data_IF_867995141302
#
_entry.id   IF_867995141302
#
_cell.length_a   1.000
_cell.length_b   1.000
_cell.length_c   1.000
_cell.angle_alpha   90.00
_cell.angle_beta   90.00
_cell.angle_gamma   90.00
#
_symmetry.space_group_name_H-M   'P 1'
#
loop_
_entity.id
_entity.type
_entity.pdbx_description
1 polymer ?
#
# COMPACT_ATOMS: atom_id res chain seq x y z
N UNK A 1 -22.61 28.62 18.61
CA UNK A 1 -21.81 27.94 17.46
C UNK A 1 -21.17 27.15 18.04
N UNK A 2 -20.85 25.79 17.63
CA UNK A 2 -19.67 24.76 18.24
C UNK A 2 -18.45 24.64 17.02
N UNK A 3 -17.69 24.98 17.57
CA UNK A 3 -16.65 24.56 16.06
C UNK A 3 -15.32 23.55 16.61
N UNK A 4 -15.57 22.74 15.47
CA UNK A 4 -14.43 21.21 15.94
C UNK A 4 -13.44 20.88 16.76
N UNK A 5 -13.64 19.94 17.69
CA UNK A 5 -12.86 19.08 18.41
C UNK A 5 -12.89 17.41 17.59
N UNK A 6 -12.01 17.65 16.65
CA UNK A 6 -12.13 16.33 15.47
C UNK A 6 -10.50 15.85 16.49
N UNK A 7 -11.00 14.91 17.85
CA UNK A 7 -9.58 14.33 18.04
C UNK A 7 -9.41 13.07 17.49
N UNK A 8 -8.61 13.37 15.86
CA UNK A 8 -8.23 12.56 15.14
C UNK A 8 -6.79 12.32 15.11
N UNK A 9 -6.25 11.51 16.78
CA UNK A 9 -5.12 11.01 17.01
C UNK A 9 -5.27 9.70 16.88
N UNK A 10 -5.86 9.18 15.62
CA UNK A 10 -5.26 7.98 15.37
C UNK A 10 -3.90 7.79 15.51
N UNK A 11 -3.66 6.96 16.32
CA UNK A 11 -2.46 6.08 16.42
C UNK A 11 -1.43 6.59 15.77
N UNK A 12 0.32 7.22 16.43
CA UNK A 12 1.62 6.45 15.88
C UNK A 12 1.80 5.59 16.38
N UNK A 13 1.35 4.10 15.72
CA UNK A 13 2.18 3.33 15.89
C UNK A 13 3.43 3.24 14.88
N UNK A 14 4.37 3.57 16.36
CA UNK A 14 5.82 3.29 15.66
C UNK A 14 6.03 2.14 14.52
N UNK A 15 5.45 2.56 13.56
CA UNK A 15 5.35 1.15 12.41
C UNK A 15 6.84 0.88 12.39
N UNK A 16 7.22 -0.41 12.64
CA UNK A 16 8.70 -1.16 12.74
C UNK A 16 8.58 -1.12 11.14
N UNK A 17 10.06 -1.26 10.73
CA UNK A 17 10.23 -0.28 9.13
C UNK A 17 9.87 -1.68 8.23
N UNK A 18 9.62 -3.08 8.48
CA UNK A 18 8.91 -3.83 8.02
C UNK A 18 7.25 -4.11 7.42
N UNK A 19 6.59 -3.13 8.07
CA UNK A 19 5.05 -2.38 8.28
C UNK A 19 5.03 -1.13 6.99
N UNK A 20 6.07 -0.76 6.59
CA UNK A 20 6.16 0.48 5.55
C UNK A 20 5.58 -0.18 4.25
N UNK A 21 6.24 -1.52 4.08
CA UNK A 21 4.95 -1.65 2.38
C UNK A 21 3.83 -1.31 2.27
N UNK A 22 3.77 -2.12 3.53
CA UNK A 22 1.74 -2.36 4.41
C UNK A 22 1.06 -1.12 4.09
N UNK A 23 1.70 -0.09 4.63
CA UNK A 23 1.20 0.87 4.86
C UNK A 23 1.09 2.01 3.81
N UNK A 24 2.13 2.18 2.79
CA UNK A 24 2.44 2.35 1.31
C UNK A 24 1.15 2.50 0.92
N UNK A 25 0.99 0.79 0.38
CA UNK A 25 0.21 0.07 -0.62
C UNK A 25 -1.87 0.66 0.15
N UNK A 26 -1.77 0.37 1.28
CA UNK A 26 -3.29 0.67 2.16
C UNK A 26 -3.82 2.75 1.70
N UNK A 27 -2.58 3.39 1.81
CA UNK A 27 -2.59 4.48 1.75
C UNK A 27 -3.17 4.92 -0.05
N UNK A 28 -1.65 4.16 -1.10
CA UNK A 28 -1.89 4.46 -2.16
C UNK A 28 -3.05 3.83 -3.01
N UNK A 29 -3.57 2.61 -3.17
CA UNK A 29 -4.22 1.80 -3.10
C UNK A 29 -5.70 2.24 -2.85
N UNK A 30 -6.21 3.35 -1.63
CA UNK A 30 -7.23 3.55 -1.68
C UNK A 30 -8.06 4.25 -2.57
N UNK A 31 -6.78 5.17 -3.15
CA UNK A 31 -7.24 6.53 -4.54
C UNK A 31 -7.21 5.38 -6.15
N UNK A 32 -8.17 5.68 -6.48
CA UNK A 32 -8.34 4.92 -8.03
C UNK A 32 -6.57 5.37 -8.93
N UNK A 33 -6.05 6.33 -8.64
CA UNK A 33 -4.73 6.44 -9.38
C UNK A 33 -3.97 5.61 -9.47
N UNK A 34 -3.15 5.85 -10.75
CA UNK A 34 -1.47 5.18 -10.87
C UNK A 34 -0.82 5.04 -9.54
N UNK A 35 0.44 4.63 -9.24
CA UNK A 35 1.15 4.22 -8.03
C UNK A 35 2.16 4.23 -8.88
N UNK A 36 3.23 4.95 -8.95
CA UNK A 36 4.82 5.30 -9.92
C UNK A 36 5.48 3.90 -8.83
N UNK A 37 6.39 3.26 -9.59
CA UNK A 37 7.08 2.58 -8.50
C UNK A 37 8.49 3.55 -7.93
N UNK A 38 8.73 4.52 -8.36
CA UNK A 38 9.47 5.68 -7.61
C UNK A 38 8.89 6.19 -6.26
N UNK A 39 7.32 6.11 -6.50
CA UNK A 39 7.30 6.88 -5.13
C UNK A 39 7.00 5.90 -4.09
N UNK A 40 7.09 4.25 -3.95
CA UNK A 40 7.38 3.23 -3.33
C UNK A 40 8.95 3.64 -2.56
N UNK A 41 10.11 3.91 -3.03
CA UNK A 41 11.13 4.01 -2.74
C UNK A 41 11.15 4.92 -2.35
N UNK A 42 10.82 6.51 -2.60
CA UNK A 42 10.78 7.68 -2.33
C UNK A 42 10.14 7.90 -0.63
N UNK A 43 9.13 6.92 -0.60
CA UNK A 43 8.35 7.03 0.95
C UNK A 43 9.16 6.16 1.76
N UNK A 44 9.05 4.79 1.15
CA UNK A 44 9.34 3.73 2.30
C UNK A 44 10.74 3.58 2.84
N UNK A 45 11.93 4.47 1.81
CA UNK A 45 12.79 3.98 1.35
C UNK A 45 13.50 2.97 1.47
N UNK A 46 12.77 1.86 0.94
CA UNK A 46 12.96 0.61 1.01
C UNK A 46 12.88 -0.08 -0.94
N UNK A 47 14.07 -1.07 -1.12
CA UNK A 47 13.80 -1.64 -2.46
C UNK A 47 12.60 -2.33 -2.65
N UNK A 48 12.67 -2.05 -3.75
CA UNK A 48 11.10 -3.16 -4.26
C UNK A 48 11.43 -4.47 -4.12
N UNK A 49 12.83 -4.80 -4.44
CA UNK A 49 13.12 -6.49 -4.27
C UNK A 49 11.96 -7.16 -2.81
N UNK A 50 12.21 -5.80 -2.00
CA UNK A 50 11.47 -6.81 -0.26
C UNK A 50 10.01 -6.93 -0.79
N UNK A 51 9.01 -6.02 -1.83
CA UNK A 51 7.90 -5.92 -2.27
C UNK A 51 7.73 -7.17 -3.27
N UNK A 52 8.53 -7.51 -4.05
CA UNK A 52 9.03 -8.29 -5.38
C UNK A 52 7.75 -9.70 -5.34
N UNK A 53 7.89 -10.25 -4.21
CA UNK A 53 7.42 -11.67 -3.96
C UNK A 53 5.90 -11.53 -3.79
N UNK A 54 5.84 -10.49 -2.75
CA UNK A 54 4.20 -10.32 -2.13
C UNK A 54 3.25 -9.08 -3.90
N UNK A 55 3.75 -8.60 -4.23
CA UNK A 55 3.79 -8.06 -5.89
C UNK A 55 3.53 -8.92 -6.84
N UNK A 56 4.69 -10.18 -6.70
CA UNK A 56 3.84 -10.98 -7.85
C UNK A 56 2.66 -11.67 -7.93
N UNK A 57 2.68 -11.96 -6.54
CA UNK A 57 0.99 -12.87 -5.48
C UNK A 57 -0.13 -12.27 -5.88
N UNK A 58 0.43 -11.04 -5.72
CA UNK A 58 -0.79 -10.08 -5.46
C UNK A 58 -1.01 -9.74 -7.55
N UNK A 59 -0.43 -9.52 -8.02
CA UNK A 59 -1.12 -9.72 -9.89
C UNK A 59 -1.23 -11.11 -10.18
N UNK A 60 -0.69 -12.29 -9.61
CA UNK A 60 -1.18 -13.49 -10.19
C UNK A 60 -2.66 -13.67 -9.41
N UNK A 61 -3.11 -13.49 -8.57
CA UNK A 61 -4.26 -13.13 -8.02
C UNK A 61 -5.52 -12.63 -8.47
N UNK A 62 -4.92 -10.85 -9.66
CA UNK A 62 -5.45 -10.59 -10.22
C UNK A 62 -5.66 -8.82 -9.32
N UNK A 63 -5.37 -8.99 -8.84
CA UNK A 63 -5.87 -7.91 -7.36
C UNK A 63 -5.05 -6.56 -8.07
N UNK A 64 -3.59 -6.62 -8.68
CA UNK A 64 -2.61 -5.60 -8.96
C UNK A 64 -2.67 -5.92 -10.53
N UNK A 65 -2.14 -4.62 -11.34
CA UNK A 65 -1.42 -4.56 -12.48
C UNK A 65 -0.43 -4.31 -12.71
N UNK A 66 1.00 -4.48 -12.85
CA UNK A 66 2.20 -3.89 -12.74
C UNK A 66 2.22 -3.20 -14.37
N UNK A 67 2.38 -2.30 -14.60
CA UNK A 67 3.31 -1.70 -15.78
C UNK A 67 4.40 -1.09 -15.89
N UNK A 68 4.82 -0.94 -16.93
CA UNK A 68 7.06 -0.58 -16.83
C UNK A 68 6.89 0.57 -16.05
N UNK A 69 6.52 1.37 -15.51
CA UNK A 69 6.41 2.42 -14.52
C UNK A 69 5.07 3.06 -13.70
N UNK A 70 4.44 2.29 -13.51
CA UNK A 70 3.68 2.06 -12.17
C UNK A 70 2.89 0.93 -11.79
N UNK A 71 2.17 0.86 -10.36
CA UNK A 71 1.26 -0.48 -10.58
C UNK A 71 -0.17 0.25 -10.40
N UNK A 72 -1.26 -0.73 -10.76
CA UNK A 72 -2.64 -0.09 -10.68
C UNK A 72 -3.30 -1.24 -10.09
N UNK A 73 -3.89 -0.62 -9.20
CA UNK A 73 -5.05 -1.73 -8.38
C UNK A 73 -6.34 -1.69 -9.40
N UNK A 74 -6.62 -3.24 -9.19
CA UNK A 74 -7.63 -3.24 -9.64
C UNK A 74 -9.13 -3.61 -9.57
N UNK A 75 -10.21 -3.46 -9.89
CA UNK A 75 -11.42 -3.49 -9.03
C UNK A 75 -11.54 -4.58 -8.09
N UNK A 76 -10.89 -5.61 -8.07
CA UNK A 76 -10.60 -6.90 -7.27
C UNK A 76 -10.37 -6.38 -6.52
N UNK A 77 -8.67 -6.37 -6.47
CA UNK A 77 -7.91 -5.65 -5.57
C UNK A 77 -8.80 -4.60 -4.24
N UNK A 78 -9.21 -4.21 -5.14
CA UNK A 78 -10.06 -2.57 -4.09
C UNK A 78 -11.25 -3.64 -3.48
N UNK A 79 -11.58 -4.81 -3.32
CA UNK A 79 -12.53 -5.13 -3.00
C UNK A 79 -11.98 -6.17 -1.78
N UNK A 80 -10.37 -6.37 -2.29
CA UNK A 80 -9.57 -7.22 -0.99
C UNK A 80 -8.34 -6.62 -1.02
N UNK A 81 -9.02 -5.26 -0.49
CA UNK A 81 -7.90 -3.64 0.28
C UNK A 81 -7.53 -4.28 1.41
N UNK A 82 -8.49 -4.76 2.55
CA UNK A 82 -8.06 -5.18 3.49
C UNK A 82 -7.17 -6.19 3.73
N UNK A 83 -6.75 -7.25 2.98
CA UNK A 83 -6.06 -8.51 2.66
C UNK A 83 -4.95 -8.43 1.46
N UNK A 84 -4.96 -7.75 0.31
CA UNK A 84 -4.05 -7.31 -0.29
C UNK A 84 -2.73 -7.00 0.37
N UNK A 85 -2.62 -5.86 1.66
CA UNK A 85 -1.85 -5.25 2.15
C UNK A 85 -1.22 -6.53 3.02
N UNK A 86 -1.97 -7.03 3.85
CA UNK A 86 -1.49 -7.93 4.70
C UNK A 86 -0.28 -9.45 3.86
N UNK A 87 -0.28 -9.07 2.88
CA UNK A 87 0.84 -10.20 1.79
C UNK A 87 2.24 -8.98 1.63
N UNK A 88 2.56 -8.15 2.35
CA UNK A 88 3.45 -7.18 2.18
C UNK A 88 3.85 -7.61 3.74
N UNK A 89 3.40 -7.98 4.36
CA UNK A 89 3.55 -8.42 6.43
C UNK A 89 4.75 -9.27 6.30
N UNK A 90 5.77 -8.78 6.42
CA UNK A 90 7.14 -10.45 6.80
C UNK A 90 6.79 -10.54 8.26
N UNK A 91 6.11 -11.76 8.47
CA UNK A 91 6.23 -12.55 10.18
C UNK A 91 7.84 -12.16 10.60
#
# INVERSE_FOLDING_TARGET
MAICRGRYLESQLDVEQVDKPFEFFMNRFRLPEAAPWTEFTQYTRLSETVIRQPLDEAIAQGDLTESETHWQITQHGKLFLNSLPELFLTE
#
